data_IF_475608940835
#
_entry.id   IF_475608940835
#
_cell.length_a   1.000
_cell.length_b   1.000
_cell.length_c   1.000
_cell.angle_alpha   90.00
_cell.angle_beta   90.00
_cell.angle_gamma   90.00
#
_symmetry.space_group_name_H-M   'P 1'
#
loop_
_entity.id
_entity.type
_entity.pdbx_description
1 polymer ?
#
# COMPACT_ATOMS: atom_id res chain seq x y z
N UNK A 1 3.88 -43.02 1.76
CA UNK A 1 4.98 -43.72 2.45
C UNK A 1 5.05 -42.97 3.91
N UNK A 2 4.68 -43.52 4.85
CA UNK A 2 4.25 -43.01 6.25
C UNK A 2 5.59 -42.28 6.81
N UNK A 3 5.15 -40.65 7.36
CA UNK A 3 6.26 -39.36 7.19
C UNK A 3 7.08 -40.01 8.25
N UNK A 4 8.19 -39.85 9.00
CA UNK A 4 9.10 -40.39 10.18
C UNK A 4 8.60 -39.79 11.21
N UNK A 5 9.09 -40.56 12.41
CA UNK A 5 8.73 -40.13 14.05
C UNK A 5 9.55 -38.94 14.23
N UNK A 6 9.90 -38.00 14.71
CA UNK A 6 10.55 -36.69 15.37
C UNK A 6 11.44 -37.62 16.24
N UNK A 7 12.17 -36.94 15.89
CA UNK A 7 13.53 -36.72 16.71
C UNK A 7 13.57 -36.69 18.34
N UNK A 8 14.63 -36.79 18.93
CA UNK A 8 14.90 -36.44 20.47
C UNK A 8 14.36 -35.03 20.83
N UNK A 9 14.20 -34.03 19.67
CA UNK A 9 14.15 -32.54 19.91
C UNK A 9 12.03 -31.82 19.27
N UNK A 10 11.80 -32.91 19.10
CA UNK A 10 10.15 -33.15 18.23
C UNK A 10 10.01 -32.86 17.43
N UNK A 11 11.47 -32.54 16.55
CA UNK A 11 11.77 -31.75 14.98
C UNK A 11 11.21 -33.20 13.81
N UNK A 12 11.25 -33.10 12.64
CA UNK A 12 11.31 -34.41 11.66
C UNK A 12 12.71 -34.39 11.41
N UNK A 13 13.19 -35.86 11.31
CA UNK A 13 14.48 -35.83 10.76
C UNK A 13 14.87 -35.16 9.24
N UNK A 14 15.99 -34.86 8.95
CA UNK A 14 16.74 -33.83 7.95
C UNK A 14 16.27 -34.36 6.54
N UNK A 15 16.03 -33.74 6.05
CA UNK A 15 15.35 -34.03 4.42
C UNK A 15 14.11 -33.60 4.04
N UNK A 16 13.57 -33.87 2.62
CA UNK A 16 12.46 -33.80 2.40
C UNK A 16 11.46 -34.94 2.46
N UNK A 17 10.54 -34.87 3.08
CA UNK A 17 9.47 -35.63 3.40
C UNK A 17 8.13 -36.29 2.80
N UNK A 18 7.89 -36.57 1.63
CA UNK A 18 6.55 -36.41 0.63
C UNK A 18 5.61 -37.67 1.46
N UNK A 19 4.46 -36.72 1.38
CA UNK A 19 2.89 -37.05 1.73
C UNK A 19 2.00 -36.36 1.27
N UNK A 20 0.34 -37.47 0.52
CA UNK A 20 -0.84 -36.84 1.02
C UNK A 20 -0.90 -35.67 1.77
N UNK A 21 -2.52 -34.78 1.14
CA UNK A 21 -3.22 -34.06 2.01
C UNK A 21 -3.33 -34.70 2.98
N UNK A 22 -4.09 -35.88 2.85
CA UNK A 22 -4.61 -36.76 4.13
C UNK A 22 -3.44 -37.44 5.00
N UNK A 23 -2.77 -37.87 4.79
CA UNK A 23 -1.73 -37.90 5.51
C UNK A 23 -1.04 -36.89 6.28
N UNK A 24 -0.88 -36.22 5.84
CA UNK A 24 -0.86 -34.93 6.09
C UNK A 24 -0.95 -34.14 7.53
N UNK A 25 -2.93 -33.81 7.02
CA UNK A 25 -3.71 -33.44 8.12
C UNK A 25 -4.00 -34.70 9.19
N UNK A 26 -3.81 -35.92 9.04
CA UNK A 26 -4.14 -36.92 9.84
C UNK A 26 -2.64 -37.00 11.07
N UNK A 27 -1.97 -36.72 10.66
CA UNK A 27 -0.04 -36.54 10.90
C UNK A 27 -0.47 -35.31 12.01
N UNK A 28 -0.49 -34.13 11.37
CA UNK A 28 -0.22 -32.60 12.64
C UNK A 28 -1.58 -32.19 12.93
N UNK A 29 -2.96 -32.49 12.52
CA UNK A 29 -4.18 -31.64 12.98
C UNK A 29 -4.90 -32.79 13.60
N UNK A 30 -4.47 -34.18 14.02
CA UNK A 30 -5.49 -35.12 14.97
C UNK A 30 -5.52 -34.82 16.15
N UNK A 31 -4.45 -33.84 16.68
CA UNK A 31 -5.14 -33.60 18.04
C UNK A 31 -6.03 -32.29 18.38
N UNK A 32 -6.29 -32.41 19.79
CA UNK A 32 -7.32 -31.71 20.02
C UNK A 32 -7.13 -29.68 19.96
N UNK A 33 -5.82 -29.78 20.08
CA UNK A 33 -5.50 -28.45 20.41
C UNK A 33 -5.32 -27.57 18.77
N UNK A 34 -4.85 -29.02 18.04
CA UNK A 34 -4.30 -29.03 16.42
C UNK A 34 -5.47 -28.92 15.43
N UNK A 35 -7.02 -29.73 16.17
CA UNK A 35 -8.14 -29.90 15.26
C UNK A 35 -8.81 -28.67 14.54
N UNK A 36 -8.22 -27.29 15.42
CA UNK A 36 -9.05 -26.58 14.66
C UNK A 36 -8.09 -25.96 13.32
N UNK A 37 -6.82 -26.11 12.80
CA UNK A 37 -6.49 -26.48 11.59
C UNK A 37 -6.95 -27.44 10.43
N UNK A 38 -7.51 -27.97 10.50
CA UNK A 38 -7.97 -29.11 9.34
C UNK A 38 -8.90 -28.35 8.14
N UNK A 39 -9.65 -27.50 8.72
CA UNK A 39 -9.92 -27.37 7.84
C UNK A 39 -9.90 -26.18 7.18
N UNK A 40 -8.59 -25.25 7.46
CA UNK A 40 -7.80 -24.12 7.18
C UNK A 40 -6.72 -25.10 6.06
N UNK A 41 -6.23 -25.95 6.62
CA UNK A 41 -5.23 -26.78 5.83
C UNK A 41 -5.85 -27.15 4.25
N UNK A 42 -6.94 -28.02 4.46
CA UNK A 42 -7.80 -28.26 3.26
C UNK A 42 -7.91 -27.75 2.13
N UNK A 43 -8.95 -26.40 2.73
CA UNK A 43 -9.16 -24.74 1.93
C UNK A 43 -7.91 -24.41 1.13
N UNK A 44 -6.81 -24.66 1.81
CA UNK A 44 -5.20 -24.37 1.28
C UNK A 44 -4.94 -24.97 0.13
N UNK A 45 -4.75 -26.06 0.62
CA UNK A 45 -4.14 -27.47 -0.11
C UNK A 45 -5.62 -27.81 -1.46
N UNK A 46 -7.01 -27.64 -1.40
CA UNK A 46 -8.00 -27.49 -2.66
C UNK A 46 -7.58 -25.57 -3.01
N UNK A 47 -7.83 -24.49 -2.92
CA UNK A 47 -6.81 -23.46 -3.82
C UNK A 47 -5.56 -23.58 -4.00
N UNK A 48 -5.00 -24.64 -4.08
CA UNK A 48 -3.66 -24.69 -4.63
C UNK A 48 -4.02 -25.93 -5.76
N UNK A 49 -4.53 -26.89 -5.92
CA UNK A 49 -5.08 -27.63 -6.53
C UNK A 49 -6.05 -26.95 -7.87
N UNK A 50 -7.08 -25.94 -7.30
CA UNK A 50 -7.90 -25.22 -7.98
C UNK A 50 -6.93 -24.47 -9.23
N UNK A 51 -5.35 -24.09 -8.34
CA UNK A 51 -4.75 -23.12 -9.31
C UNK A 51 -3.51 -23.83 -9.93
N UNK A 52 -3.96 -25.02 -10.13
CA UNK A 52 -2.71 -25.97 -10.59
C UNK A 52 -1.29 -25.60 -10.00
N UNK A 53 -1.20 -25.75 -8.99
CA UNK A 53 0.35 -25.66 -8.32
C UNK A 53 1.09 -27.37 -8.32
N UNK A 54 1.43 -27.06 -8.67
CA UNK A 54 2.49 -28.31 -8.96
C UNK A 54 3.17 -28.87 -7.48
N UNK A 55 3.76 -28.24 -6.59
CA UNK A 55 4.19 -28.69 -5.65
C UNK A 55 4.00 -27.63 -4.08
N UNK A 56 3.70 -28.46 -3.34
CA UNK A 56 3.32 -27.60 -1.91
C UNK A 56 4.59 -28.43 -0.91
N UNK A 57 5.36 -27.48 -0.22
CA UNK A 57 6.26 -27.40 0.75
C UNK A 57 5.58 -26.56 2.11
N UNK A 58 5.96 -27.39 3.19
CA UNK A 58 5.50 -27.00 4.73
C UNK A 58 6.90 -27.01 5.46
N UNK A 59 7.03 -26.14 6.38
CA UNK A 59 8.44 -25.97 7.37
C UNK A 59 7.75 -25.61 8.53
N UNK A 60 8.98 -25.22 8.96
CA UNK A 60 8.21 -24.28 10.38
C UNK A 60 8.17 -25.44 11.32
N UNK A 61 7.19 -24.35 13.15
CA UNK A 61 6.83 -24.89 14.06
C UNK A 61 5.72 -25.60 13.80
N UNK A 62 5.22 -25.70 12.68
CA UNK A 62 4.02 -26.75 12.15
C UNK A 62 4.18 -27.97 12.59
N UNK A 63 5.00 -28.39 11.51
CA UNK A 63 5.37 -29.88 11.10
C UNK A 63 6.34 -30.56 12.55
N UNK A 64 6.55 -29.78 13.26
CA UNK A 64 7.19 -30.67 14.96
C UNK A 64 5.87 -31.02 16.14
N UNK A 65 6.59 -31.69 16.64
CA UNK A 65 5.45 -32.30 18.20
C UNK A 65 5.23 -30.86 19.00
N UNK A 66 5.48 -29.33 18.74
CA UNK A 66 4.91 -28.55 19.59
C UNK A 66 3.08 -28.47 19.51
N UNK A 67 3.01 -28.48 20.86
CA UNK A 67 1.04 -28.44 21.00
C UNK A 67 0.55 -27.05 20.24
N UNK A 68 1.14 -26.12 20.45
CA UNK A 68 0.68 -24.70 19.51
C UNK A 68 1.40 -24.24 18.77
N UNK A 69 1.77 -24.65 17.52
CA UNK A 69 2.18 -23.82 16.68
C UNK A 69 1.40 -22.37 16.30
N UNK A 70 2.40 -21.48 15.76
CA UNK A 70 1.90 -20.00 15.86
C UNK A 70 1.35 -19.63 14.61
N UNK A 71 2.28 -20.17 13.71
CA UNK A 71 1.75 -19.87 12.01
C UNK A 71 2.57 -21.58 11.31
N UNK A 72 2.02 -21.37 10.00
CA UNK A 72 1.92 -22.10 8.68
C UNK A 72 2.73 -21.63 7.90
N UNK A 73 4.50 -22.36 7.69
CA UNK A 73 5.57 -21.46 7.06
C UNK A 73 4.80 -22.73 5.53
N UNK A 74 4.57 -22.48 4.43
CA UNK A 74 4.29 -22.63 3.28
C UNK A 74 4.82 -22.03 1.90
N UNK A 75 5.72 -23.18 1.27
CA UNK A 75 5.55 -22.84 -0.30
C UNK A 75 5.12 -23.57 -1.26
N UNK A 76 4.51 -22.36 -1.95
CA UNK A 76 3.73 -22.87 -3.12
C UNK A 76 4.03 -22.77 -4.50
N UNK A 77 4.08 -23.66 -5.15
CA UNK A 77 5.03 -23.90 -6.41
C UNK A 77 4.03 -23.88 -7.73
N UNK A 78 4.16 -23.18 -8.30
CA UNK A 78 3.24 -23.01 -9.51
C UNK A 78 4.39 -23.57 -11.08
N UNK A 79 3.43 -24.18 -11.87
CA UNK A 79 3.98 -24.46 -13.22
C UNK A 79 4.98 -22.89 -14.16
N UNK A 80 4.44 -21.83 -13.86
CA UNK A 80 4.87 -20.63 -14.53
C UNK A 80 4.69 -19.71 -14.05
N UNK A 81 5.08 -18.27 -13.88
CA UNK A 81 4.86 -17.21 -12.97
C UNK A 81 3.55 -16.46 -13.06
N UNK A 82 2.91 -16.63 -14.15
CA UNK A 82 1.37 -16.30 -14.48
C UNK A 82 0.37 -16.80 -13.80
N UNK A 83 0.52 -17.87 -12.51
CA UNK A 83 0.04 -18.45 -12.00
C UNK A 83 0.24 -18.56 -11.16
N UNK A 84 0.67 -17.72 -10.33
CA UNK A 84 1.15 -16.97 -8.79
C UNK A 84 -0.05 -16.28 -8.69
N UNK A 85 -0.44 -16.61 -7.36
CA UNK A 85 -1.57 -15.86 -6.87
C UNK A 85 -1.26 -13.99 -6.57
N UNK A 86 -2.19 -13.22 -7.28
CA UNK A 86 -1.77 -11.75 -7.05
C UNK A 86 -2.63 -11.58 -5.22
N UNK A 87 -1.81 -10.14 -5.46
CA UNK A 87 -2.07 -9.84 -3.68
C UNK A 87 -3.46 -9.85 -2.97
N UNK A 88 -4.48 -9.81 -3.73
CA UNK A 88 -6.02 -9.56 -3.53
C UNK A 88 -6.38 -11.42 -3.55
N UNK A 89 -6.17 -12.00 -3.72
CA UNK A 89 -6.34 -13.20 -3.50
C UNK A 89 -5.58 -14.40 -2.63
N UNK A 90 -4.08 -13.60 -2.10
CA UNK A 90 -3.91 -14.37 -0.62
C UNK A 90 -4.18 -13.82 0.31
N UNK A 91 -5.47 -12.31 0.36
CA UNK A 91 -5.54 -11.86 1.41
C UNK A 91 -7.11 -12.93 1.70
N UNK A 92 -7.64 -13.30 0.98
CA UNK A 92 -8.85 -13.99 0.96
C UNK A 92 -8.67 -15.29 1.74
N UNK A 93 -7.30 -15.80 1.78
CA UNK A 93 -6.75 -17.20 1.95
C UNK A 93 -7.00 -17.27 3.43
N UNK A 94 -5.96 -16.24 4.32
CA UNK A 94 -5.57 -15.76 5.52
C UNK A 94 -6.30 -15.74 6.95
N UNK A 95 -7.45 -16.56 7.12
CA UNK A 95 -8.51 -16.52 8.14
C UNK A 95 -7.17 -17.09 9.30
N UNK A 96 -5.87 -17.76 9.51
CA UNK A 96 -5.15 -18.09 10.08
C UNK A 96 -3.87 -17.25 10.09
N UNK A 97 -3.19 -17.19 10.40
CA UNK A 97 -1.44 -16.75 10.16
C UNK A 97 -1.02 -17.83 9.44
N UNK A 98 -0.97 -18.17 7.62
CA UNK A 98 -0.38 -18.58 6.99
C UNK A 98 0.77 -17.71 6.08
N UNK A 99 1.91 -18.35 6.56
CA UNK A 99 3.30 -17.65 5.87
C UNK A 99 3.39 -18.24 4.21
N UNK A 100 2.71 -18.27 3.47
CA UNK A 100 2.64 -18.61 2.18
C UNK A 100 3.74 -17.99 1.22
N UNK A 101 4.77 -18.62 0.97
CA UNK A 101 5.45 -18.20 -0.38
C UNK A 101 5.26 -18.83 -1.69
N UNK A 102 5.02 -17.81 -2.71
CA UNK A 102 4.62 -18.42 -3.85
C UNK A 102 5.68 -18.60 -4.52
N UNK A 103 6.22 -19.21 -5.20
CA UNK A 103 7.20 -19.56 -6.43
C UNK A 103 6.74 -20.30 -8.03
N UNK A 104 7.42 -20.52 -8.68
CA UNK A 104 7.16 -21.03 -10.02
C UNK A 104 8.25 -21.66 -10.27
N UNK A 105 8.56 -22.60 -11.22
CA UNK A 105 9.21 -23.89 -11.67
C UNK A 105 10.11 -22.97 -12.51
N UNK A 106 10.32 -21.89 -13.17
CA UNK A 106 10.78 -21.05 -13.85
C UNK A 106 11.91 -20.40 -12.99
N UNK A 107 11.23 -20.11 -11.41
CA UNK A 107 12.51 -20.02 -10.95
C UNK A 107 12.83 -20.84 -9.64
N UNK A 108 13.81 -21.83 -10.27
CA UNK A 108 13.57 -23.56 -9.33
C UNK A 108 14.94 -23.02 -7.77
N UNK A 109 15.56 -21.94 -8.53
CA UNK A 109 16.64 -21.85 -7.29
C UNK A 109 16.14 -21.16 -6.17
N UNK A 110 15.37 -20.16 -6.43
CA UNK A 110 14.26 -19.63 -5.50
C UNK A 110 13.66 -20.76 -4.33
N UNK A 111 12.91 -21.66 -5.20
CA UNK A 111 12.69 -22.83 -4.29
C UNK A 111 13.59 -23.69 -3.78
N UNK A 112 14.85 -23.93 -4.03
CA UNK A 112 15.67 -24.53 -3.32
C UNK A 112 15.96 -23.77 -2.15
N UNK A 113 16.11 -22.59 -2.24
CA UNK A 113 16.53 -21.71 -1.18
C UNK A 113 15.13 -21.60 0.02
N UNK A 114 14.19 -21.48 -0.63
CA UNK A 114 13.00 -21.43 0.40
C UNK A 114 12.63 -22.75 1.50
N UNK A 115 13.55 -23.52 0.61
CA UNK A 115 12.95 -25.23 1.25
C UNK A 115 14.16 -25.04 1.95
N UNK A 116 15.63 -24.62 1.78
CA UNK A 116 16.80 -24.43 2.37
C UNK A 116 16.34 -23.36 4.17
N UNK A 117 15.67 -22.27 3.37
CA UNK A 117 15.03 -21.55 4.64
C UNK A 117 14.61 -22.15 5.68
N UNK A 118 13.53 -23.04 5.16
CA UNK A 118 12.59 -23.44 6.49
C UNK A 118 13.34 -25.16 6.54
N UNK A 119 14.27 -25.90 6.35
CA UNK A 119 15.36 -26.95 7.03
C UNK A 119 16.07 -26.20 8.22
N UNK A 120 16.42 -24.81 7.65
CA UNK A 120 17.31 -24.20 8.84
C UNK A 120 16.81 -23.90 9.69
N UNK A 121 17.31 -23.99 11.30
CA UNK A 121 16.43 -24.44 12.55
C UNK A 121 16.80 -22.66 12.94
N UNK A 122 16.47 -22.54 13.99
CA UNK A 122 16.66 -21.38 15.32
C UNK A 122 17.98 -21.07 15.38
N UNK A 123 18.76 -22.29 15.81
CA UNK A 123 20.24 -22.32 16.29
C UNK A 123 21.18 -22.78 14.69
N UNK A 124 22.03 -21.75 15.20
CA UNK A 124 22.81 -22.50 13.81
C UNK A 124 23.83 -23.63 13.81
N UNK A 125 23.35 -24.37 12.47
CA UNK A 125 23.63 -25.87 12.03
C UNK A 125 22.72 -26.79 12.81
N UNK A 126 21.68 -26.47 13.07
CA UNK A 126 20.55 -27.21 13.04
C UNK A 126 19.49 -27.40 11.43
N UNK A 127 19.71 -28.59 10.85
CA UNK A 127 18.92 -29.03 9.65
C UNK A 127 17.79 -29.96 10.07
N UNK A 128 16.46 -29.67 9.55
CA UNK A 128 15.38 -29.86 10.38
C UNK A 128 14.81 -30.20 8.84
N UNK A 129 13.79 -31.40 9.04
CA UNK A 129 13.11 -31.79 7.72
C UNK A 129 11.67 -30.96 7.34
N UNK A 130 11.79 -31.11 6.11
CA UNK A 130 10.21 -30.00 5.48
C UNK A 130 9.43 -31.51 4.86
N UNK A 131 8.54 -30.83 4.59
CA UNK A 131 7.42 -32.07 4.10
C UNK A 131 6.65 -31.41 2.72
N UNK A 132 7.02 -32.27 1.83
CA UNK A 132 6.26 -32.01 0.59
C UNK A 132 5.10 -32.84 0.61
N UNK A 133 3.89 -31.66 0.25
CA UNK A 133 2.59 -32.48 -0.05
C UNK A 133 2.74 -32.73 -1.43
N UNK A 134 2.38 -33.93 -1.91
CA UNK A 134 1.68 -34.67 -3.25
C UNK A 134 0.49 -34.20 -3.26
N UNK A 135 0.45 -33.51 -4.13
CA UNK A 135 -1.22 -33.02 -4.35
C UNK A 135 -2.18 -33.72 -5.46
N UNK A 136 -1.42 -34.60 -6.01
CA UNK A 136 -1.86 -35.44 -7.18
C UNK A 136 -1.32 -37.20 -7.35
N UNK A 137 -0.70 -37.02 -6.04
CA UNK A 137 -0.24 -38.47 -5.38
C UNK A 137 0.81 -39.45 -6.59
N UNK A 138 1.79 -38.49 -7.03
CA UNK A 138 2.48 -38.53 -8.34
C UNK A 138 3.81 -39.72 -7.87
N UNK A 139 3.88 -39.16 -7.00
CA UNK A 139 5.42 -39.75 -5.93
C UNK A 139 6.46 -38.90 -6.99
N UNK A 140 6.11 -38.04 -7.49
CA UNK A 140 7.58 -37.11 -7.61
C UNK A 140 7.83 -36.20 -6.63
N UNK A 141 9.14 -36.76 -6.12
CA UNK A 141 9.98 -36.08 -4.90
C UNK A 141 10.66 -35.15 -5.33
N UNK A 142 10.85 -34.09 -4.79
CA UNK A 142 11.39 -32.84 -5.11
C UNK A 142 13.44 -33.27 -4.63
N UNK A 143 13.91 -32.89 -5.81
CA UNK A 143 15.24 -32.60 -5.44
C UNK A 143 16.04 -31.33 -5.55
N UNK A 144 16.89 -31.17 -4.43
CA UNK A 144 17.52 -30.10 -4.45
C UNK A 144 18.58 -29.86 -5.21
N UNK A 145 18.80 -28.96 -6.54
CA UNK A 145 20.05 -29.15 -6.96
C UNK A 145 20.87 -27.45 -7.20
N UNK A 146 20.65 -26.87 -5.94
CA UNK A 146 20.90 -25.66 -6.04
C UNK A 146 21.25 -25.07 -4.35
N UNK A 147 22.34 -24.66 -3.85
CA UNK A 147 22.58 -24.18 -2.74
C UNK A 147 22.66 -22.55 -2.67
N UNK A 148 22.43 -21.94 -2.06
CA UNK A 148 21.90 -20.38 -2.10
C UNK A 148 23.65 -20.63 -1.06
N UNK A 149 24.19 -19.25 -2.22
CA UNK A 149 25.77 -18.41 -1.10
C UNK A 149 25.18 -17.52 0.12
N UNK A 150 25.62 -17.81 0.89
CA UNK A 150 25.76 -17.36 2.07
C UNK A 150 24.62 -15.35 2.20
N UNK A 151 24.82 -14.68 1.23
CA UNK A 151 24.91 -13.40 0.94
C UNK A 151 23.10 -13.33 0.30
N UNK A 152 22.96 -14.36 -0.40
CA UNK A 152 21.82 -14.67 -1.16
C UNK A 152 20.97 -15.02 0.06
N UNK A 153 21.36 -16.51 0.65
CA UNK A 153 20.67 -16.33 1.50
C UNK A 153 19.93 -15.62 3.33
N UNK A 154 20.92 -14.93 3.19
CA UNK A 154 20.61 -13.73 4.29
C UNK A 154 20.15 -12.94 3.85
N UNK A 155 19.64 -12.74 2.40
CA UNK A 155 19.02 -11.85 1.79
C UNK A 155 17.42 -12.31 1.85
N UNK A 156 17.20 -13.82 1.74
CA UNK A 156 16.01 -14.49 1.72
C UNK A 156 15.91 -14.30 2.86
N UNK A 157 16.40 -14.85 4.16
CA UNK A 157 16.42 -14.59 5.63
C UNK A 157 15.26 -13.24 5.70
N UNK A 158 16.36 -12.48 5.26
CA UNK A 158 15.33 -11.02 5.73
C UNK A 158 14.47 -10.60 5.11
N UNK A 159 14.10 -11.31 3.62
CA UNK A 159 12.35 -10.50 2.93
C UNK A 159 11.76 -11.71 3.69
N UNK A 160 11.80 -12.92 4.26
CA UNK A 160 10.81 -13.95 4.53
C UNK A 160 10.76 -13.23 6.65
N UNK A 161 11.71 -12.94 6.76
CA UNK A 161 11.47 -12.11 8.60
C UNK A 161 10.48 -10.50 8.09
N UNK A 162 10.99 -10.24 7.06
CA UNK A 162 10.31 -8.74 6.96
C UNK A 162 8.96 -9.02 6.28
N UNK A 163 8.95 -9.98 5.56
CA UNK A 163 6.88 -10.14 5.08
C UNK A 163 6.50 -11.06 6.80
N UNK A 164 7.38 -11.90 7.67
CA UNK A 164 6.58 -11.86 8.73
C UNK A 164 6.06 -10.60 9.87
N UNK A 165 7.21 -9.93 9.78
CA UNK A 165 6.87 -8.65 10.65
C UNK A 165 6.13 -7.72 9.78
N UNK A 166 5.86 -8.06 7.99
CA UNK A 166 4.75 -7.03 7.53
C UNK A 166 3.44 -8.35 7.91
N UNK A 167 2.72 -8.08 9.03
CA UNK A 167 1.55 -8.50 9.14
C UNK A 167 1.00 -7.69 7.82
N UNK A 168 -0.06 -8.90 7.32
CA UNK A 168 -1.42 -8.90 5.99
C UNK A 168 -2.47 -7.71 6.75
N UNK A 169 -2.21 -6.92 7.20
CA UNK A 169 -2.97 -5.50 7.79
C UNK A 169 -1.98 -4.40 7.26
N UNK A 170 -1.19 -4.22 7.18
CA UNK A 170 -0.22 -2.70 7.21
C UNK A 170 -1.25 -2.25 5.94
N UNK A 171 -2.21 -1.18 6.10
CA UNK A 171 -3.03 -0.43 5.73
C UNK A 171 -2.42 0.47 4.52
N UNK A 172 -2.56 0.27 3.24
CA UNK A 172 -1.82 1.47 2.35
C UNK A 172 -1.57 2.52 2.36
N UNK A 173 -2.60 3.08 2.97
CA UNK A 173 -2.79 4.51 3.99
C UNK A 173 -4.44 4.57 3.90
N UNK A 174 -4.71 5.63 4.37
CA UNK A 174 -6.19 6.69 4.27
C UNK A 174 -6.02 6.77 3.10
N UNK A 175 -7.11 6.90 1.89
CA UNK A 175 -7.14 7.83 0.91
C UNK A 175 -8.28 8.59 0.65
N UNK A 176 -8.00 9.50 1.00
CA UNK A 176 -9.67 10.77 1.04
C UNK A 176 -9.73 11.68 -0.25
N UNK A 177 -11.12 11.42 -0.63
CA UNK A 177 -11.38 12.29 -1.80
C UNK A 177 -12.13 13.38 -1.50
N UNK A 178 -11.92 14.47 -2.41
CA UNK A 178 -12.63 16.23 -2.05
C UNK A 178 -12.88 15.92 -3.56
N UNK A 179 -14.45 16.62 -3.61
CA UNK A 179 -15.16 16.68 -4.92
C UNK A 179 -15.30 18.57 -4.84
N UNK A 180 -15.42 19.30 -6.41
CA UNK A 180 -15.73 20.29 -6.13
C UNK A 180 -17.51 20.62 -6.09
N UNK A 181 -17.79 22.52 -6.46
CA UNK A 181 -19.02 22.73 -6.66
C UNK A 181 -19.77 22.13 -7.69
N UNK A 182 -21.00 21.90 -7.19
CA UNK A 182 -22.16 21.21 -8.05
C UNK A 182 -21.79 19.71 -8.20
N UNK A 183 -21.47 19.34 -7.87
CA UNK A 183 -20.59 17.63 -7.56
C UNK A 183 -21.83 17.09 -6.56
N UNK A 184 -22.02 15.66 -7.26
CA UNK A 184 -22.09 14.50 -5.89
C UNK A 184 -21.00 13.37 -5.58
N UNK A 185 -20.14 14.09 -6.37
CA UNK A 185 -19.10 12.94 -6.01
C UNK A 185 -19.04 11.69 -6.85
N UNK A 186 -19.29 11.74 -7.44
CA UNK A 186 -20.20 10.00 -8.33
C UNK A 186 -19.27 9.32 -8.80
N UNK A 187 -18.34 9.94 -8.77
CA UNK A 187 -16.66 9.26 -9.16
C UNK A 187 -16.26 8.62 -8.43
N UNK A 188 -16.75 8.95 -7.28
CA UNK A 188 -15.94 8.12 -6.02
C UNK A 188 -16.76 6.32 -6.03
N UNK A 189 -17.54 6.27 -6.70
CA UNK A 189 -18.02 4.64 -7.32
C UNK A 189 -17.19 3.97 -8.22
N UNK A 190 -15.89 4.76 -8.88
CA UNK A 190 -15.05 4.37 -9.16
C UNK A 190 -13.64 4.34 -8.59
N UNK A 191 -13.42 4.97 -7.81
CA UNK A 191 -12.23 5.26 -6.85
C UNK A 191 -12.26 3.98 -5.69
N UNK A 192 -13.32 4.30 -4.83
CA UNK A 192 -13.65 3.28 -3.98
C UNK A 192 -13.22 1.25 -4.28
N UNK A 193 -13.55 1.24 -5.58
CA UNK A 193 -13.16 -0.32 -5.35
C UNK A 193 -11.98 -1.15 -6.15
N UNK A 194 -11.59 0.65 -6.75
CA UNK A 194 -9.47 0.27 -7.28
C UNK A 194 -9.05 0.55 -6.42
N UNK A 195 -8.89 1.54 -4.88
CA UNK A 195 -8.15 1.90 -3.78
C UNK A 195 -8.38 0.81 -3.05
N UNK A 196 -9.81 0.07 -2.82
CA UNK A 196 -10.32 -0.64 -1.60
C UNK A 196 -9.35 -1.83 -2.10
N UNK A 197 -9.48 -1.97 -3.02
CA UNK A 197 -8.62 -3.57 -3.82
C UNK A 197 -7.08 -3.67 -3.81
N UNK A 198 -6.60 -2.52 -3.53
CA UNK A 198 -5.41 -1.94 -3.23
C UNK A 198 -4.85 -1.91 -1.67
N UNK A 199 -5.78 -2.48 -1.15
CA UNK A 199 -5.53 -2.07 0.72
C UNK A 199 -5.33 -0.62 1.11
N UNK A 200 -6.13 0.38 0.67
CA UNK A 200 -6.35 1.65 0.91
C UNK A 200 -7.43 1.79 1.73
N UNK A 201 -7.45 2.23 2.62
CA UNK A 201 -8.86 3.14 3.45
C UNK A 201 -9.81 3.96 2.55
N UNK A 202 -10.53 3.60 1.88
CA UNK A 202 -11.11 4.85 1.24
C UNK A 202 -12.32 5.67 2.12
N UNK A 203 -11.63 7.24 1.86
CA UNK A 203 -12.61 7.94 2.86
C UNK A 203 -13.17 9.26 2.39
N UNK A 204 -14.59 9.33 1.29
CA UNK A 204 -14.94 10.51 0.89
C UNK A 204 -15.33 11.45 1.76
N UNK A 205 -14.54 12.66 1.41
CA UNK A 205 -15.25 13.77 2.18
C UNK A 205 -16.41 14.43 1.38
N UNK A 206 -17.49 14.63 2.00
CA UNK A 206 -18.50 15.52 1.00
C UNK A 206 -18.84 16.55 2.13
N UNK A 207 -19.25 17.45 1.47
CA UNK A 207 -19.25 18.79 2.36
C UNK A 207 -20.95 19.50 1.56
N UNK A 208 -21.53 19.57 2.65
CA UNK A 208 -23.12 19.77 2.33
C UNK A 208 -22.83 20.93 1.43
N UNK A 209 -22.42 22.39 1.96
CA UNK A 209 -22.18 23.62 1.13
C UNK A 209 -21.24 23.18 -0.77
N UNK A 210 -21.88 23.37 -1.36
CA UNK A 210 -20.99 23.19 -2.72
C UNK A 210 -21.64 24.04 -3.79
N UNK A 211 -22.35 25.04 -3.45
CA UNK A 211 -22.63 26.05 -4.44
C UNK A 211 -21.87 27.14 -4.91
N UNK A 212 -21.64 27.91 -5.93
CA UNK A 212 -20.73 28.99 -6.40
C UNK A 212 -20.56 29.62 -5.72
N UNK A 213 -21.56 30.40 -4.60
CA UNK A 213 -21.04 30.95 -3.75
C UNK A 213 -19.87 31.21 -2.67
N UNK A 214 -19.74 30.05 -2.68
CA UNK A 214 -18.37 29.75 -1.78
C UNK A 214 -17.26 30.48 -2.33
N UNK A 215 -17.32 30.24 -4.10
CA UNK A 215 -16.07 31.10 -4.30
C UNK A 215 -16.26 32.71 -3.79
N UNK A 216 -16.96 33.01 -3.76
CA UNK A 216 -16.99 34.76 -2.90
C UNK A 216 -17.63 34.88 -1.62
N UNK A 217 -17.45 34.08 -0.82
CA UNK A 217 -18.31 33.83 0.64
C UNK A 217 -16.93 33.55 2.02
N UNK A 218 -15.88 34.34 2.39
CA UNK A 218 -14.93 34.12 3.11
C UNK A 218 -15.54 32.89 4.00
N UNK A 219 -16.97 33.48 5.23
CA UNK A 219 -17.40 32.94 5.84
C UNK A 219 -17.57 31.40 5.58
N UNK A 220 -18.36 31.06 4.49
CA UNK A 220 -18.67 30.15 4.45
C UNK A 220 -17.40 29.06 4.07
N UNK A 221 -16.13 29.50 3.05
CA UNK A 221 -15.19 28.69 3.17
C UNK A 221 -14.55 28.20 3.95
N UNK A 222 -14.21 29.36 5.04
CA UNK A 222 -13.62 29.39 6.44
C UNK A 222 -14.31 28.18 7.18
N UNK A 223 -15.93 27.89 7.18
CA UNK A 223 -16.02 26.80 7.55
C UNK A 223 -16.19 25.62 6.74
N UNK A 224 -16.00 25.18 6.07
CA UNK A 224 -16.01 24.13 4.79
C UNK A 224 -14.43 23.75 5.42
N UNK A 225 -13.28 24.83 5.24
CA UNK A 225 -12.13 24.52 5.93
C UNK A 225 -12.05 24.04 7.30
N UNK A 226 -12.80 24.45 8.36
CA UNK A 226 -12.90 24.01 9.44
C UNK A 226 -13.78 22.93 9.67
N UNK A 227 -14.17 22.38 9.25
CA UNK A 227 -15.13 21.44 8.99
C UNK A 227 -14.52 20.27 8.43
N UNK A 228 -13.91 20.36 7.86
CA UNK A 228 -12.45 19.59 7.02
C UNK A 228 -11.66 19.29 8.06
N UNK A 229 -11.07 20.03 8.40
CA UNK A 229 -10.06 20.07 9.35
C UNK A 229 -10.57 19.12 10.81
N UNK A 230 -11.56 18.87 11.57
CA UNK A 230 -11.80 18.63 12.18
C UNK A 230 -12.47 17.21 11.90
N UNK A 231 -12.93 16.83 10.76
CA UNK A 231 -13.39 15.53 10.49
C UNK A 231 -12.03 14.78 9.71
N UNK A 232 -10.76 15.36 8.78
CA UNK A 232 -9.54 14.33 8.55
C UNK A 232 -8.72 14.44 9.93
N UNK A 233 -8.79 15.35 10.70
CA UNK A 233 -8.33 14.43 12.29
C UNK A 233 -9.10 13.37 12.85
N UNK A 234 -10.33 13.69 12.75
CA UNK A 234 -10.92 11.90 13.58
C UNK A 234 -10.47 11.07 13.05
N UNK A 235 -10.80 11.13 11.19
CA UNK A 235 -10.66 9.56 10.38
C UNK A 235 -8.72 9.97 10.27
N UNK A 236 -7.85 10.42 10.70
CA UNK A 236 -6.76 9.82 10.90
C UNK A 236 -6.33 9.44 12.21
N UNK A 237 -7.20 9.82 13.34
CA UNK A 237 -7.08 8.94 14.49
C UNK A 237 -7.45 8.04 14.58
N UNK A 238 -8.70 7.46 14.28
CA UNK A 238 -9.52 6.13 14.21
C UNK A 238 -9.09 5.28 13.69
N UNK A 239 -7.83 5.31 12.36
CA UNK A 239 -7.26 4.23 11.52
C UNK A 239 -5.33 4.37 11.83
N UNK A 240 -5.08 5.17 12.64
CA UNK A 240 -3.76 5.35 12.36
C UNK A 240 -3.02 5.24 11.74
N UNK A 241 -3.10 6.18 10.31
CA UNK A 241 -2.32 5.51 9.10
C UNK A 241 -2.37 7.14 8.20
N UNK A 242 -1.38 6.84 7.30
CA UNK A 242 -0.94 8.09 6.38
C UNK A 242 -1.70 8.44 5.58
N UNK A 243 -2.48 9.74 5.94
CA UNK A 243 -3.63 10.21 5.01
C UNK A 243 -2.81 10.87 3.38
N UNK A 244 -3.62 10.29 2.19
CA UNK A 244 -3.13 11.10 1.18
C UNK A 244 -4.90 11.55 0.26
N UNK A 245 -4.51 12.32 -0.04
CA UNK A 245 -5.28 13.05 -1.27
C UNK A 245 -6.08 12.91 -2.74
N UNK A 246 -6.79 12.96 -2.77
CA UNK A 246 -7.42 13.72 -3.90
C UNK A 246 -8.69 14.38 -4.15
N UNK A 247 -7.75 15.51 -4.95
CA UNK A 247 -8.54 16.94 -4.58
C UNK A 247 -9.16 17.39 -5.92
N UNK A 248 -10.39 17.52 -6.35
CA UNK A 248 -11.02 18.40 -7.39
C UNK A 248 -11.23 19.70 -7.29
N UNK A 249 -11.22 20.69 -8.42
CA UNK A 249 -11.75 21.39 -8.23
C UNK A 249 -11.79 22.54 -6.93
N UNK A 250 -13.31 22.82 -6.51
CA UNK A 250 -12.93 23.27 -5.45
C UNK A 250 -12.12 22.67 -4.16
N UNK A 251 -12.55 21.11 -3.82
CA UNK A 251 -11.46 20.25 -2.82
C UNK A 251 -9.75 20.60 -3.26
N UNK A 252 -9.35 21.11 -4.29
CA UNK A 252 -7.69 21.74 -4.28
C UNK A 252 -7.86 22.97 -3.60
N UNK A 253 -8.77 23.83 -3.44
CA UNK A 253 -8.60 25.08 -2.53
C UNK A 253 -8.85 24.75 -0.97
N UNK A 254 -9.56 23.65 -0.64
CA UNK A 254 -9.56 23.21 0.81
C UNK A 254 -8.21 23.01 1.33
N UNK A 255 -7.59 22.18 0.43
CA UNK A 255 -6.38 21.61 0.66
C UNK A 255 -5.29 22.55 0.67
N UNK A 256 -5.22 23.64 -0.06
CA UNK A 256 -4.55 24.77 -0.03
C UNK A 256 -5.04 26.03 1.25
N UNK A 257 -6.24 26.21 1.65
CA UNK A 257 -6.38 26.86 2.23
C UNK A 257 -6.48 26.10 3.73
N UNK A 258 -6.42 24.65 4.28
CA UNK A 258 -5.90 23.88 5.07
C UNK A 258 -4.05 24.37 5.36
N UNK A 259 -3.33 24.01 4.54
CA UNK A 259 -2.01 24.14 4.60
C UNK A 259 -1.83 25.92 5.14
N UNK A 260 -1.98 26.72 4.26
CA UNK A 260 -2.20 27.79 4.67
C UNK A 260 -2.67 28.22 5.99
N UNK A 261 -3.23 27.74 6.87
CA UNK A 261 -3.84 27.96 7.97
C UNK A 261 -3.46 27.92 9.49
N UNK A 262 -1.71 27.93 8.90
CA UNK A 262 -1.33 27.01 10.51
C UNK A 262 0.01 28.00 10.35
N UNK A 263 0.54 28.98 11.69
CA UNK A 263 1.50 30.01 11.24
C UNK A 263 2.97 29.17 11.13
N UNK A 264 3.87 30.21 10.43
CA UNK A 264 4.74 29.50 10.31
C UNK A 264 5.67 28.99 11.21
N UNK A 265 6.39 27.81 10.98
CA UNK A 265 7.07 26.75 12.07
C UNK A 265 5.77 26.03 12.44
N UNK A 266 4.61 26.03 12.58
CA UNK A 266 3.27 24.92 12.82
C UNK A 266 3.29 24.17 12.20
N UNK A 267 3.27 22.67 11.90
CA UNK A 267 2.80 21.88 11.73
C UNK A 267 1.57 21.59 11.68
N UNK A 268 0.47 21.02 10.86
CA UNK A 268 -1.00 20.48 10.88
C UNK A 268 -1.28 19.48 11.52
N UNK A 269 -2.36 19.22 12.34
CA UNK A 269 -2.41 17.73 12.78
C UNK A 269 -2.47 16.91 11.71
N UNK A 270 -2.67 16.96 10.93
CA UNK A 270 -3.02 16.15 9.85
C UNK A 270 -1.70 16.36 9.04
N UNK A 271 -1.07 15.67 8.56
CA UNK A 271 0.31 15.79 6.91
C UNK A 271 -0.21 14.95 6.57
N UNK A 272 -0.11 15.20 5.00
CA UNK A 272 -0.50 14.77 3.57
C UNK A 272 0.66 13.59 3.08
N UNK A 273 1.05 12.41 2.99
CA UNK A 273 1.69 11.84 2.25
C UNK A 273 1.53 11.95 0.96
N UNK A 274 0.44 11.67 -0.14
CA UNK A 274 0.45 12.58 -1.18
C UNK A 274 -0.25 12.63 -1.43
N UNK A 275 -0.50 14.09 -2.68
CA UNK A 275 -1.77 14.67 -3.08
C UNK A 275 -1.85 14.80 -4.79
N UNK A 276 -3.33 14.21 -5.35
CA UNK A 276 -3.62 14.38 -6.28
C UNK A 276 -4.30 15.78 -6.65
N UNK A 277 -4.23 16.59 -7.46
CA UNK A 277 -4.96 17.59 -7.91
C UNK A 277 -5.17 17.72 -9.25
N UNK A 278 -6.95 17.94 -9.07
CA UNK A 278 -7.09 17.75 -11.04
C UNK A 278 -8.17 18.68 -10.79
N UNK A 279 -8.21 19.43 -11.92
CA UNK A 279 -9.00 20.58 -12.42
C UNK A 279 -8.44 21.84 -10.97
N UNK A 280 -7.40 21.87 -11.11
CA UNK A 280 -6.81 22.84 -9.86
C UNK A 280 -7.16 24.05 -9.99
N UNK A 281 -7.74 25.26 -8.67
CA UNK A 281 -8.07 25.99 -8.64
C UNK A 281 -7.24 27.10 -7.73
N UNK A 282 -5.95 26.57 -7.56
CA UNK A 282 -4.73 27.20 -6.90
C UNK A 282 -4.17 28.42 -7.92
N UNK A 283 -3.59 29.06 -7.47
CA UNK A 283 -2.77 30.27 -7.75
C UNK A 283 -1.20 29.02 -8.16
N UNK A 284 -1.21 29.48 -9.30
CA UNK A 284 -0.10 28.86 -10.04
C UNK A 284 1.75 28.90 -9.67
N UNK A 285 1.28 30.22 -8.28
CA UNK A 285 2.74 30.25 -7.33
C UNK A 285 2.21 29.62 -6.20
N UNK A 286 1.20 29.23 -6.15
CA UNK A 286 1.56 27.62 -4.82
C UNK A 286 2.84 27.60 -4.43
N UNK A 287 3.44 28.09 -3.39
CA UNK A 287 4.88 27.23 -2.75
C UNK A 287 4.66 26.23 -1.96
N UNK A 288 4.67 25.25 -2.69
CA UNK A 288 4.92 23.72 -2.51
C UNK A 288 6.18 23.26 -1.90
N UNK A 289 6.97 24.07 -2.10
CA UNK A 289 8.20 23.43 -0.87
C UNK A 289 8.35 23.84 0.62
N UNK A 290 7.70 25.33 0.56
CA UNK A 290 7.34 25.87 2.14
C UNK A 290 6.76 24.44 2.80
N UNK A 291 6.25 23.38 2.03
CA UNK A 291 5.58 22.53 2.63
C UNK A 291 6.00 20.65 3.10
N UNK A 292 7.09 21.10 2.11
CA UNK A 292 7.83 19.54 1.65
C UNK A 292 8.81 19.12 3.16
N UNK A 293 8.15 17.82 3.06
CA UNK A 293 8.40 17.12 4.56
C UNK A 293 8.35 17.86 5.41
N UNK A 294 7.61 18.67 5.75
CA UNK A 294 6.78 18.83 7.18
C UNK A 294 5.56 18.93 6.87
N UNK A 295 4.68 19.40 6.11
CA UNK A 295 2.92 18.83 6.03
C UNK A 295 2.66 18.13 4.90
N UNK A 296 3.50 18.35 3.57
CA UNK A 296 3.16 17.08 2.52
C UNK A 296 4.44 16.74 2.03
N UNK A 297 4.22 15.26 1.46
CA UNK A 297 5.38 14.30 1.32
C UNK A 297 5.41 14.68 -0.34
N UNK A 298 4.48 14.38 -0.94
CA UNK A 298 4.49 14.18 -3.09
C UNK A 298 3.42 15.08 -3.35
N UNK A 299 2.97 15.57 -4.35
CA UNK A 299 2.10 16.13 -5.21
C UNK A 299 1.97 16.01 -6.57
N UNK A 300 0.82 15.66 -6.88
CA UNK A 300 0.75 15.14 -8.51
C UNK A 300 -0.10 16.15 -9.10
N UNK A 301 0.23 16.74 -9.97
CA UNK A 301 -0.71 18.02 -10.83
C UNK A 301 -1.33 17.91 -12.03
N UNK A 302 -2.80 17.85 -12.47
CA UNK A 302 -2.72 16.97 -13.77
C UNK A 302 -3.53 18.57 -14.62
N UNK A 303 -2.76 18.95 -15.64
CA UNK A 303 -2.94 19.75 -16.44
C UNK A 303 -3.79 19.47 -17.30
N UNK A 304 -4.75 20.37 -17.33
CA UNK A 304 -5.97 20.60 -18.18
C UNK A 304 -6.20 21.27 -19.21
N UNK A 305 -5.44 21.84 -20.81
CA UNK A 305 -5.72 23.33 -20.57
C UNK A 305 -6.97 23.46 -21.74
N UNK A 306 -7.56 22.50 -21.72
CA UNK A 306 -9.03 22.75 -22.30
C UNK A 306 -10.01 22.68 -21.11
N UNK A 307 -9.75 22.83 -20.44
CA UNK A 307 -10.96 23.22 -18.88
C UNK A 307 -11.52 24.16 -19.32
N UNK A 308 -12.98 24.45 -19.48
CA UNK A 308 -14.14 25.15 -19.47
C UNK A 308 -14.16 26.50 -18.39
N UNK A 309 -14.14 25.67 -16.90
CA UNK A 309 -13.97 26.68 -16.19
C UNK A 309 -12.74 27.42 -15.39
N UNK A 310 -11.60 26.56 -15.44
CA UNK A 310 -10.59 27.13 -13.97
C UNK A 310 -9.66 28.55 -15.54
N UNK A 311 -9.66 28.13 -16.78
CA UNK A 311 -9.15 28.94 -17.32
C UNK A 311 -9.62 30.82 -17.00
N UNK A 312 -11.22 30.82 -16.49
CA UNK A 312 -11.49 32.10 -16.39
C UNK A 312 -11.02 32.30 -15.00
N UNK A 313 -9.94 31.55 -13.71
CA UNK A 313 -10.24 32.35 -12.38
C UNK A 313 -9.81 33.38 -12.36
N UNK A 314 -9.41 34.13 -11.45
CA UNK A 314 -8.88 35.41 -11.54
C UNK A 314 -7.69 35.14 -11.48
N UNK A 315 -6.19 35.38 -11.77
CA UNK A 315 -4.84 35.19 -10.99
C UNK A 315 -5.11 36.97 -10.57
N UNK A 316 -5.75 38.17 -10.62
CA UNK A 316 -5.12 39.17 -9.99
C UNK A 316 -5.71 39.65 -8.62
N UNK A 317 -4.65 40.35 -7.66
CA UNK A 317 -5.03 40.67 -6.27
C UNK A 317 -6.10 40.95 -6.31
N UNK A 318 -6.97 41.70 -7.35
CA UNK A 318 -7.79 42.89 -6.97
C UNK A 318 -8.84 41.56 -7.02
N UNK A 319 -9.31 40.61 -6.82
CA UNK A 319 -10.26 39.36 -6.98
C UNK A 319 -10.56 39.02 -5.40
N UNK A 320 -10.13 40.00 -4.48
CA UNK A 320 -9.83 39.55 -3.36
C UNK A 320 -10.92 40.78 -2.80
N UNK A 321 -11.46 42.00 -3.57
CA UNK A 321 -12.46 42.97 -3.19
C UNK A 321 -13.90 42.20 -3.72
N UNK A 322 -13.79 41.36 -4.37
CA UNK A 322 -15.27 40.06 -4.32
C UNK A 322 -15.26 38.95 -4.02
N UNK A 323 -14.55 39.42 -2.62
CA UNK A 323 -14.51 38.05 -1.90
C UNK A 323 -14.10 36.83 -2.19
N UNK A 324 -13.27 36.97 -3.40
CA UNK A 324 -12.54 35.55 -3.82
C UNK A 324 -11.28 35.33 -2.72
N UNK A 325 -11.19 34.27 -2.80
CA UNK A 325 -9.39 34.22 -1.94
C UNK A 325 -8.31 34.54 -3.17
N UNK A 326 -6.95 35.01 -2.22
CA UNK A 326 -5.64 35.03 -3.30
C UNK A 326 -4.88 33.79 -3.78
N UNK A 327 -5.58 32.52 -2.79
CA UNK A 327 -5.23 31.47 -3.40
C UNK A 327 -5.74 30.91 -4.56
N UNK A 328 -6.76 31.32 -5.06
CA UNK A 328 -7.47 30.93 -6.71
C UNK A 328 -6.78 31.41 -7.35
N UNK A 329 -6.74 30.39 -9.00
CA UNK A 329 -5.74 30.94 -9.88
C UNK A 329 -5.84 29.38 -10.77
N UNK A 330 -5.19 29.40 -11.48
CA UNK A 330 -5.54 28.99 -13.05
C UNK A 330 -4.03 27.55 -12.88
N UNK A 331 -3.76 27.06 -11.83
CA UNK A 331 -2.65 25.86 -11.35
C UNK A 331 -3.40 24.61 -12.54
N UNK A 332 -4.76 24.10 -12.77
CA UNK A 332 -5.08 23.33 -13.27
C UNK A 332 -5.35 23.23 -14.74
N UNK A 333 -4.82 24.25 -15.57
CA UNK A 333 -4.84 24.77 -16.55
C UNK A 333 -3.23 25.30 -17.64
N UNK A 334 -2.63 25.80 -16.09
CA UNK A 334 -1.33 26.59 -16.68
C UNK A 334 -0.13 25.72 -16.01
N UNK A 335 -0.92 24.40 -14.71
CA UNK A 335 0.25 23.77 -13.90
C UNK A 335 1.11 25.39 -13.10
N UNK A 336 1.57 24.88 -12.02
CA UNK A 336 2.49 25.61 -10.78
C UNK A 336 3.78 25.52 -11.33
N UNK A 337 4.05 26.65 -10.80
CA UNK A 337 5.36 27.72 -11.66
C UNK A 337 6.45 27.13 -10.28
N UNK A 338 6.15 26.69 -9.61
CA UNK A 338 7.39 26.59 -8.57
C UNK A 338 8.38 25.08 -8.49
N UNK A 339 9.62 25.04 -9.01
CA UNK A 339 10.29 23.81 -8.96
C UNK A 339 10.58 23.13 -8.06
N UNK A 340 9.88 22.19 -7.46
CA UNK A 340 10.19 21.35 -6.07
C UNK A 340 10.42 19.95 -6.86
N UNK A 341 11.38 18.75 -5.73
CA UNK A 341 11.27 17.49 -6.42
C UNK A 341 9.51 16.83 -6.02
N UNK A 342 9.59 17.50 -5.40
CA UNK A 342 7.67 16.99 -4.28
C UNK A 342 6.63 16.60 -5.66
N UNK A 343 6.66 17.40 -6.57
CA UNK A 343 5.52 18.48 -7.65
C UNK A 343 6.33 17.50 -8.37
N UNK A 344 5.20 16.69 -9.13
CA UNK A 344 5.04 15.89 -10.89
C UNK A 344 3.91 16.80 -11.25
N UNK A 345 3.89 16.86 -12.45
CA UNK A 345 3.00 17.61 -12.68
C UNK A 345 3.03 16.67 -14.83
N UNK A 346 1.47 16.47 -15.11
CA UNK A 346 1.64 15.72 -16.41
C UNK A 346 0.10 16.78 -17.01
N UNK A 347 0.27 17.38 -18.50
CA UNK A 347 -0.14 17.80 -19.28
C UNK A 347 -1.10 17.15 -20.26
N UNK A 348 -2.36 16.92 -20.52
CA UNK A 348 -3.11 16.25 -21.34
C UNK A 348 -4.21 17.19 -22.46
N UNK A 349 -4.46 17.38 -23.32
CA UNK A 349 -5.59 18.20 -24.33
C UNK A 349 -6.78 17.51 -24.24
N UNK A 350 -6.90 16.28 -23.86
CA UNK A 350 -7.94 15.14 -24.45
C UNK A 350 -9.02 15.67 -22.74
N UNK A 351 -7.74 16.37 -22.10
CA UNK A 351 -9.19 16.32 -20.44
C UNK A 351 -9.90 17.80 -20.43
N UNK A 352 -10.74 17.97 -19.65
CA UNK A 352 -11.46 18.70 -19.83
C UNK A 352 -11.76 19.39 -18.10
N UNK A 353 -12.64 19.91 -17.12
CA UNK A 353 -12.98 20.01 -16.52
C UNK A 353 -13.72 18.96 -15.51
N UNK A 354 -14.42 18.35 -16.35
CA UNK A 354 -15.39 17.12 -16.19
C UNK A 354 -14.70 15.90 -16.38
N UNK A 355 -14.21 15.45 -17.11
CA UNK A 355 -13.64 14.33 -17.65
C UNK A 355 -11.99 13.87 -17.09
N UNK A 356 -11.86 14.70 -16.39
CA UNK A 356 -10.31 13.96 -15.74
C UNK A 356 -10.47 13.10 -14.65
N UNK A 357 -11.51 12.74 -14.59
CA UNK A 357 -12.22 11.80 -13.38
C UNK A 357 -12.30 10.75 -13.81
N UNK A 358 -11.87 9.77 -14.35
CA UNK A 358 -11.87 8.28 -14.91
C UNK A 358 -11.68 7.20 -14.74
N UNK A 359 -12.09 6.03 -14.83
CA UNK A 359 -10.99 4.26 -14.55
C UNK A 359 -10.08 4.63 -14.68
N UNK A 360 -9.73 4.85 -16.20
CA UNK A 360 -8.39 4.60 -17.17
C UNK A 360 -7.16 5.35 -16.13
N UNK A 361 -8.13 6.44 -15.71
CA UNK A 361 -6.77 7.42 -15.00
C UNK A 361 -6.78 7.23 -13.37
N UNK A 362 -7.34 7.08 -12.94
CA UNK A 362 -7.18 6.38 -11.67
C UNK A 362 -6.18 4.95 -11.41
N UNK A 363 -6.16 3.68 -12.65
CA UNK A 363 -5.57 2.79 -12.37
C UNK A 363 -4.38 3.02 -13.18
N UNK A 364 -3.98 3.73 -14.36
CA UNK A 364 -2.59 3.86 -14.78
C UNK A 364 -1.84 5.12 -14.20
N UNK A 365 -2.63 6.19 -13.73
CA UNK A 365 -1.60 7.22 -13.41
C UNK A 365 -1.79 7.39 -11.56
N UNK A 366 -3.33 7.39 -11.03
CA UNK A 366 -2.81 7.71 -9.72
C UNK A 366 -2.85 6.65 -9.07
N UNK A 367 -3.21 5.64 -8.39
CA UNK A 367 -2.57 4.30 -7.74
C UNK A 367 -1.96 3.59 -8.14
N UNK A 368 -1.29 4.21 -9.05
CA UNK A 368 0.48 3.96 -9.19
C UNK A 368 1.40 5.23 -8.82
N UNK A 369 0.96 5.89 -9.04
CA UNK A 369 1.72 7.60 -8.42
C UNK A 369 1.41 7.10 -6.56
N UNK A 370 0.41 6.87 -5.95
CA UNK A 370 -0.15 6.93 -4.75
C UNK A 370 0.64 5.54 -4.08
N UNK A 371 0.79 4.47 -5.09
CA UNK A 371 1.12 3.34 -4.18
C UNK A 371 3.13 3.14 -4.50
N UNK A 372 3.59 3.73 -5.29
CA UNK A 372 5.01 4.84 -5.11
C UNK A 372 5.52 5.69 -4.14
N UNK A 373 4.79 6.32 -4.21
CA UNK A 373 4.62 7.83 -2.87
C UNK A 373 4.44 6.99 -1.28
N UNK A 374 4.16 6.00 -1.18
CA UNK A 374 3.39 5.61 0.13
C UNK A 374 3.94 6.00 1.58
N UNK A 375 5.62 5.74 1.57
CA UNK A 375 6.23 7.09 2.71
C UNK A 375 6.90 8.11 1.98
N UNK A 376 6.27 8.74 0.62
CA UNK A 376 7.22 10.10 0.83
C UNK A 376 7.25 11.30 2.10
N UNK A 377 5.75 11.51 2.52
CA UNK A 377 6.05 12.15 4.13
C UNK A 377 7.18 11.85 4.65
N UNK A 378 7.41 10.46 5.30
CA UNK A 378 8.46 9.99 6.08
C UNK A 378 9.93 10.33 5.31
N UNK A 379 10.11 10.29 3.97
CA UNK A 379 11.29 10.46 2.96
C UNK A 379 11.55 11.72 3.38
N UNK A 380 10.75 12.50 2.79
CA UNK A 380 10.70 14.19 2.60
C UNK A 380 11.21 14.95 4.14
N UNK A 381 10.57 14.70 5.22
CA UNK A 381 10.72 14.86 6.76
C UNK A 381 11.94 14.42 7.18
N UNK A 382 12.65 13.29 6.65
CA UNK A 382 14.13 13.25 6.72
C UNK A 382 14.71 13.69 5.90
N UNK A 383 14.61 14.39 4.69
CA UNK A 383 15.33 15.34 4.13
C UNK A 383 15.67 16.66 4.42
N UNK A 384 14.53 16.85 5.26
CA UNK A 384 14.33 18.53 5.45
C UNK A 384 15.19 18.45 6.80
N UNK A 385 15.22 17.57 7.54
CA UNK A 385 15.95 17.68 9.14
C UNK A 385 17.42 17.81 8.35
N UNK A 386 17.67 16.94 7.13
CA UNK A 386 19.28 16.64 6.88
C UNK A 386 19.62 18.14 6.78
N UNK A 387 19.37 18.67 5.13
CA UNK A 387 19.26 20.07 4.93
C UNK A 387 19.02 20.93 5.75
N UNK A 388 18.54 21.13 6.86
CA UNK A 388 18.48 21.90 7.90
C UNK A 388 19.89 21.79 9.05
N UNK A 389 20.03 20.53 9.47
CA UNK A 389 21.56 19.99 10.20
C UNK A 389 22.78 20.69 8.68
N UNK A 390 22.59 19.98 8.25
CA UNK A 390 23.45 20.94 6.92
C UNK A 390 23.70 22.70 7.12
N UNK A 391 22.65 22.69 7.10
CA UNK A 391 22.70 24.90 6.36
C UNK A 391 23.48 25.53 8.16
N UNK A 392 23.24 24.25 9.25
CA UNK A 392 23.36 24.80 10.53
C UNK A 392 24.77 25.01 10.54
N UNK A 393 25.80 23.50 10.04
CA UNK A 393 27.01 23.46 10.52
C UNK A 393 27.85 24.96 8.94
N UNK A 394 26.90 25.58 8.23
CA UNK A 394 27.77 26.31 7.72
C UNK A 394 27.86 27.69 8.71
N UNK A 395 26.88 28.12 9.53
CA UNK A 395 26.79 28.98 10.62
C UNK A 395 27.88 29.42 11.09
N UNK A 396 28.74 28.28 11.64
CA UNK A 396 29.85 27.96 12.66
C UNK A 396 30.67 28.10 11.82
N UNK A 397 31.51 28.79 11.35
CA UNK A 397 32.81 29.27 10.42
C UNK A 397 33.23 30.73 11.04
#
# INVERSE_FOLDING_TARGET
MKLPDFDQNGKLPSGIHICSGKEFIDRFCSTENRRQFTKPISDILDFAKERYAVHVFVGGSFISNKEKPNDIDCVMVFQQDKYIPSHTETVSIAGLRFDILYASMESRNLIDSFIKLFSSGRLANENIGVVQIDLYDNNDKWEIKHQPDENSFEIIKRVYNDRSLIDINEKAGILVSIHGLLSRAEWNMDIAPISSSQGWIFAPYIYETNRPDLLFSKDKRAKVVDDFREWVYDIQQRYDSNVSIIAHSFGTYIIGAYLTGFDEGECPPVCFNSIILTGSILHSDFDWEKYRGLSVGSVYNMIAPNDEFVKYMPETELKKYIGMSPLFGKAGVDGFSNKTSMLTQSKNTIFSHTNTIKRDIIETKWMPFLNANKNAMQIEMYEYFRRKKTNSNYIIK
#
